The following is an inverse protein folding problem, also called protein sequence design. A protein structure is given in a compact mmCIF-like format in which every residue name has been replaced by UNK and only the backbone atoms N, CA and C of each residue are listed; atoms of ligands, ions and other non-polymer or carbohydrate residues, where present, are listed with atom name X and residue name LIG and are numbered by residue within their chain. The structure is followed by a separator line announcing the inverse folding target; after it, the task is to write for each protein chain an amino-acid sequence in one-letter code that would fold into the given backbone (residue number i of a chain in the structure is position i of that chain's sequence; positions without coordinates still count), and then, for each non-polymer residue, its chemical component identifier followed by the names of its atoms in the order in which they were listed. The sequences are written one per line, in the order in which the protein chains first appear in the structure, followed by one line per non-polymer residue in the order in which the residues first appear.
data_IF_381527828363
#
_entry.id   IF_381527828363
#
_cell.length_a   1.000
_cell.length_b   1.000
_cell.length_c   1.000
_cell.angle_alpha   90.00
_cell.angle_beta   90.00
_cell.angle_gamma   90.00
#
_symmetry.space_group_name_H-M   'P 1'
#
loop_
_entity.id
_entity.type
_entity.pdbx_description
1 polymer ?
#
# COMPACT_ATOMS: atom_id res chain seq x y z
N UNK A 1 -27.08 -16.61 -15.68
CA UNK A 1 -25.90 -15.70 -14.57
C UNK A 1 -26.63 -14.40 -14.36
N UNK A 2 -27.40 -14.42 -13.19
CA UNK A 2 -27.44 -13.06 -12.54
C UNK A 2 -26.44 -12.19 -11.62
N UNK A 3 -25.87 -11.02 -11.94
CA UNK A 3 -24.63 -10.67 -11.56
C UNK A 3 -25.12 -9.33 -11.37
N UNK A 4 -25.08 -8.53 -10.04
CA UNK A 4 -25.34 -7.30 -9.62
C UNK A 4 -23.92 -6.31 -9.13
N UNK A 5 -24.24 -5.12 -9.34
CA UNK A 5 -23.59 -4.09 -9.23
C UNK A 5 -23.00 -4.30 -7.85
N UNK A 6 -21.69 -3.79 -7.46
CA UNK A 6 -21.09 -3.65 -6.01
C UNK A 6 -21.88 -2.13 -6.01
N UNK A 7 -22.51 -1.71 -4.77
CA UNK A 7 -22.75 -0.49 -4.42
C UNK A 7 -22.36 -0.11 -2.72
N UNK A 8 -22.88 -0.70 -1.96
CA UNK A 8 -22.57 -0.88 -0.82
C UNK A 8 -21.48 -1.68 0.09
N UNK A 9 -21.36 -1.43 1.30
CA UNK A 9 -20.04 -2.52 1.77
C UNK A 9 -20.66 -3.89 2.09
N UNK A 10 -22.16 -3.86 2.28
CA UNK A 10 -22.75 -5.10 2.40
C UNK A 10 -22.99 -5.85 1.49
N UNK A 11 -23.00 -4.85 -0.14
CA UNK A 11 -22.60 -5.76 -1.39
C UNK A 11 -21.28 -6.33 -1.24
N UNK A 12 -20.44 -5.55 -1.45
CA UNK A 12 -19.04 -5.98 -0.94
C UNK A 12 -18.31 -7.06 -0.11
N UNK A 13 -18.56 -7.23 0.67
CA UNK A 13 -19.10 -8.33 1.57
C UNK A 13 -19.64 -9.69 0.87
N UNK A 14 -20.67 -9.46 0.62
CA UNK A 14 -21.73 -10.89 0.20
C UNK A 14 -20.82 -11.42 -0.73
N UNK A 15 -20.31 -10.49 -1.58
CA UNK A 15 -19.56 -11.11 -3.05
C UNK A 15 -18.11 -11.57 -2.57
N UNK A 16 -17.27 -11.03 -1.80
CA UNK A 16 -16.22 -11.56 -1.10
C UNK A 16 -16.87 -12.87 -0.52
N UNK A 17 -17.41 -13.00 0.15
CA UNK A 17 -18.02 -14.80 0.91
C UNK A 17 -17.93 -15.75 -0.51
N UNK A 18 -19.10 -15.04 -1.10
CA UNK A 18 -19.37 -16.04 -2.74
C UNK A 18 -17.85 -16.13 -3.35
N UNK A 19 -17.17 -14.95 -3.72
CA UNK A 19 -15.74 -15.42 -3.99
C UNK A 19 -15.04 -16.67 -3.39
N UNK A 20 -14.93 -16.39 -2.03
CA UNK A 20 -14.05 -17.36 -1.04
C UNK A 20 -14.58 -18.52 -1.39
N UNK A 21 -15.88 -18.64 -1.24
CA UNK A 21 -16.58 -20.03 -2.02
C UNK A 21 -16.44 -20.74 -3.15
N UNK A 22 -16.42 -19.70 -4.12
CA UNK A 22 -15.78 -20.63 -5.72
C UNK A 22 -14.57 -21.00 -5.51
N UNK A 23 -13.07 -19.90 -5.01
CA UNK A 23 -12.09 -20.54 -5.07
C UNK A 23 -11.76 -21.44 -4.42
N UNK A 24 -12.38 -21.92 -3.42
CA UNK A 24 -12.53 -23.11 -2.57
C UNK A 24 -12.33 -24.48 -3.43
N UNK A 25 -14.18 -24.01 -4.31
CA UNK A 25 -13.52 -25.94 -5.12
C UNK A 25 -12.74 -25.54 -6.46
N UNK A 26 -12.08 -24.45 -6.81
CA UNK A 26 -11.18 -24.29 -7.55
C UNK A 26 -11.67 -24.61 -9.32
N UNK A 27 -12.44 -23.85 -9.57
CA UNK A 27 -12.88 -23.77 -10.80
C UNK A 27 -12.02 -24.29 -12.13
N UNK A 28 -12.12 -24.94 -13.21
CA UNK A 28 -11.62 -24.53 -14.14
C UNK A 28 -12.26 -23.03 -15.03
N UNK A 29 -11.08 -22.64 -15.61
CA UNK A 29 -11.07 -21.46 -16.70
C UNK A 29 -11.93 -21.95 -17.74
N UNK A 30 -13.29 -21.20 -18.09
CA UNK A 30 -13.87 -21.54 -19.21
C UNK A 30 -15.29 -22.57 -18.92
N UNK A 31 -15.45 -22.43 -17.65
CA UNK A 31 -16.60 -23.01 -16.82
C UNK A 31 -17.96 -22.42 -16.28
N UNK A 32 -18.55 -22.24 -16.23
CA UNK A 32 -19.79 -21.27 -15.58
C UNK A 32 -18.96 -21.24 -14.04
N UNK A 33 -18.56 -22.13 -13.19
CA UNK A 33 -18.69 -21.35 -12.20
C UNK A 33 -17.25 -20.68 -12.28
N UNK A 34 -15.97 -21.04 -12.88
CA UNK A 34 -14.78 -19.86 -13.32
C UNK A 34 -14.95 -18.82 -14.06
N UNK A 35 -16.02 -18.45 -15.26
CA UNK A 35 -16.14 -17.20 -15.77
C UNK A 35 -17.16 -16.17 -14.75
N UNK A 36 -17.73 -17.01 -13.66
CA UNK A 36 -18.47 -16.49 -12.38
C UNK A 36 -17.09 -15.82 -11.53
N UNK A 37 -16.13 -16.89 -10.89
CA UNK A 37 -15.29 -16.63 -9.85
C UNK A 37 -14.39 -15.46 -11.27
N UNK A 38 -14.00 -15.01 -12.26
CA UNK A 38 -13.38 -14.05 -12.56
C UNK A 38 -14.29 -12.99 -13.02
N UNK A 39 -15.34 -12.99 -13.35
CA UNK A 39 -16.61 -11.38 -13.62
C UNK A 39 -16.36 -11.19 -11.72
N UNK A 40 -16.88 -11.71 -10.78
CA UNK A 40 -17.15 -11.18 -9.83
C UNK A 40 -15.78 -11.20 -9.00
N UNK A 41 -14.64 -11.11 -9.11
CA UNK A 41 -13.08 -10.66 -8.64
C UNK A 41 -12.94 -9.38 -10.00
N UNK A 42 -13.10 -9.34 -10.94
CA UNK A 42 -13.27 -8.22 -11.84
C UNK A 42 -14.06 -6.58 -10.84
N UNK A 43 -15.48 -6.83 -10.24
CA UNK A 43 -16.43 -6.30 -9.57
C UNK A 43 -15.74 -5.87 -8.65
N UNK A 44 -15.36 -6.44 -7.55
CA UNK A 44 -14.35 -6.70 -6.28
C UNK A 44 -13.53 -5.04 -6.64
N UNK A 45 -12.69 -5.95 -7.76
CA UNK A 45 -11.23 -5.02 -7.74
C UNK A 45 -11.76 -3.53 -8.48
N UNK A 46 -13.14 -3.31 -9.17
CA UNK A 46 -13.84 -1.95 -9.23
C UNK A 46 -14.28 -1.49 -8.54
N UNK A 47 -14.29 -2.03 -7.29
CA UNK A 47 -14.89 -1.40 -6.06
C UNK A 47 -14.18 -0.94 -5.51
N UNK A 48 -13.14 -2.01 -5.08
CA UNK A 48 -12.11 -1.46 -4.23
C UNK A 48 -10.75 -0.57 -5.07
N UNK A 49 -10.45 0.08 -6.25
CA UNK A 49 -10.18 0.75 -6.68
C UNK A 49 -10.69 2.53 -6.24
N UNK A 50 -12.21 2.40 -5.92
CA UNK A 50 -12.73 3.45 -5.79
C UNK A 50 -12.57 3.70 -4.05
N UNK A 51 -13.03 2.90 -3.08
CA UNK A 51 -13.00 2.96 -2.22
C UNK A 51 -12.28 2.51 -1.29
N UNK A 52 -11.05 2.06 -1.56
CA UNK A 52 -9.62 1.41 -1.12
C UNK A 52 -8.65 1.93 -1.68
N UNK A 53 -8.65 3.25 -2.74
CA UNK A 53 -7.48 3.42 -3.18
C UNK A 53 -6.01 3.11 -2.91
N UNK A 54 -4.95 2.30 -3.23
CA UNK A 54 -4.11 2.21 -2.98
C UNK A 54 -3.21 3.43 -2.23
N UNK A 55 -3.26 3.57 -1.06
CA UNK A 55 -2.48 4.71 -0.82
C UNK A 55 -1.49 5.26 -0.75
N UNK A 56 -0.36 5.98 -1.50
CA UNK A 56 0.69 6.24 -1.90
C UNK A 56 1.41 6.30 -0.17
N UNK A 57 2.85 5.83 -0.10
CA UNK A 57 3.64 4.73 1.14
C UNK A 57 3.74 6.48 1.73
N UNK A 58 3.59 6.47 3.10
CA UNK A 58 3.67 7.28 4.10
C UNK A 58 4.97 7.58 3.95
N UNK A 59 5.78 8.51 3.56
CA UNK A 59 7.30 8.32 3.70
C UNK A 59 7.57 8.43 4.97
N UNK A 60 7.26 9.34 5.71
CA UNK A 60 7.82 8.33 7.41
C UNK A 60 7.71 7.14 7.81
N UNK A 61 6.38 6.33 7.31
CA UNK A 61 6.54 5.18 7.09
C UNK A 61 7.34 4.25 6.58
N UNK A 62 7.76 4.54 5.43
CA UNK A 62 8.76 4.53 4.75
C UNK A 62 10.32 4.05 5.29
N UNK A 63 10.49 5.51 6.05
CA UNK A 63 11.84 5.79 6.87
C UNK A 63 11.52 4.51 7.83
N UNK A 64 10.94 4.66 8.62
CA UNK A 64 11.11 3.76 9.60
C UNK A 64 11.26 2.45 9.50
N UNK A 65 10.35 2.09 8.60
CA UNK A 65 10.40 0.74 7.78
C UNK A 65 11.64 0.35 7.52
N UNK A 66 12.67 1.62 6.73
CA UNK A 66 13.86 0.97 6.26
C UNK A 66 15.03 1.18 7.53
N UNK A 67 14.74 1.73 8.40
CA UNK A 67 15.49 1.91 9.72
C UNK A 67 15.73 0.43 10.76
N UNK A 68 14.29 -0.06 10.92
CA UNK A 68 13.97 -1.01 11.55
C UNK A 68 14.55 -2.30 10.77
N UNK A 69 14.81 -2.20 9.60
CA UNK A 69 14.73 -3.80 8.53
C UNK A 69 16.45 -3.18 8.62
N UNK A 70 17.18 -1.98 8.61
CA UNK A 70 18.75 -1.83 8.73
C UNK A 70 18.98 -1.94 10.04
N UNK A 71 18.52 -1.97 11.06
CA UNK A 71 18.88 -1.75 13.02
C UNK A 71 19.59 -0.15 13.28
N UNK A 72 18.91 0.92 12.46
CA UNK A 72 19.60 2.29 12.35
C UNK A 72 19.04 3.10 13.11
N UNK A 73 19.72 3.35 13.86
CA UNK A 73 19.26 4.23 14.94
C UNK A 73 19.15 5.86 14.20
N UNK A 74 18.32 6.65 15.32
CA UNK A 74 18.05 7.99 15.04
C UNK A 74 19.63 8.99 14.34
N UNK A 75 21.15 8.30 15.16
CA UNK A 75 22.04 8.94 15.08
C UNK A 75 22.28 8.52 14.02
N UNK A 76 21.93 6.80 12.91
CA UNK A 76 22.91 6.35 11.97
C UNK A 76 21.81 7.55 10.55
N UNK A 77 20.68 7.94 11.36
CA UNK A 77 19.67 9.14 10.13
C UNK A 77 20.87 10.22 9.64
N UNK A 78 21.84 10.74 10.54
CA UNK A 78 22.72 11.57 10.43
C UNK A 78 23.41 12.09 9.08
N UNK A 79 23.71 11.57 8.33
CA UNK A 79 24.32 11.70 6.68
C UNK A 79 23.04 12.13 5.86
N UNK A 80 22.11 10.98 6.17
CA UNK A 80 20.52 11.51 5.27
C UNK A 80 19.77 12.45 5.45
N UNK A 81 19.22 13.07 6.99
CA UNK A 81 18.36 13.88 6.95
C UNK A 81 19.25 14.87 7.39
N UNK A 82 19.99 15.00 8.85
CA UNK A 82 20.75 16.08 9.65
C UNK A 82 20.82 15.51 11.10
N UNK A 83 21.26 16.35 12.19
CA UNK A 83 21.19 16.34 13.04
C UNK A 83 19.71 15.50 14.21
N UNK A 84 19.96 15.01 14.86
CA UNK A 84 18.70 14.14 15.91
C UNK A 84 17.77 15.01 15.82
N UNK A 85 17.48 16.41 16.44
CA UNK A 85 16.47 16.92 16.66
C UNK A 85 16.06 17.04 15.18
N UNK A 86 16.75 17.06 14.05
CA UNK A 86 15.95 17.08 12.63
C UNK A 86 15.10 15.72 12.30
N UNK A 87 16.15 15.16 12.42
CA UNK A 87 15.28 13.52 12.68
C UNK A 87 14.22 13.39 13.10
N UNK A 88 14.19 13.53 14.49
CA UNK A 88 12.89 13.32 15.31
C UNK A 88 12.11 14.54 14.62
N UNK A 89 12.33 15.13 14.50
CA UNK A 89 10.78 16.52 13.20
C UNK A 89 10.33 15.95 12.27
N UNK A 90 11.28 15.19 11.31
CA UNK A 90 10.82 14.44 10.60
C UNK A 90 9.95 13.07 10.53
N UNK A 91 10.57 12.65 11.23
CA UNK A 91 10.02 10.96 12.24
C UNK A 91 8.31 11.52 12.74
N UNK A 92 8.14 12.98 13.32
CA UNK A 92 7.35 13.19 14.23
C UNK A 92 6.27 13.89 13.12
N UNK A 93 6.82 14.16 11.49
CA UNK A 93 5.79 14.46 10.92
C UNK A 93 5.98 16.37 11.10
N UNK A 94 6.63 17.05 11.88
CA UNK A 94 6.69 17.98 11.99
C UNK A 94 7.51 18.86 11.33
N UNK A 95 8.39 18.82 10.72
CA UNK A 95 8.84 19.03 9.43
C UNK A 95 9.14 18.07 8.21
N UNK A 96 8.54 18.39 7.03
CA UNK A 96 8.95 18.25 5.86
C UNK A 96 9.88 17.04 4.83
N UNK A 97 9.96 16.43 4.11
CA UNK A 97 11.73 16.30 3.61
C UNK A 97 11.82 17.27 2.75
N UNK A 98 13.09 17.95 2.84
CA UNK A 98 13.26 18.22 1.24
C UNK A 98 13.90 17.40 0.41
N UNK A 99 14.05 18.15 -0.47
CA UNK A 99 14.43 17.42 -1.86
C UNK A 99 15.45 16.78 -1.53
N UNK A 100 16.70 17.46 -0.81
CA UNK A 100 18.27 17.39 -0.51
C UNK A 100 17.82 16.18 0.33
N UNK A 101 17.17 16.10 0.99
CA UNK A 101 17.13 14.20 2.02
C UNK A 101 16.26 13.74 1.15
N UNK A 102 15.35 13.59 0.47
CA UNK A 102 14.95 12.69 -0.60
C UNK A 102 16.23 12.09 -1.03
N UNK A 103 16.92 12.83 -2.01
CA UNK A 103 17.96 12.33 -2.49
C UNK A 103 18.95 11.52 -1.57
N UNK A 104 19.21 11.87 -0.27
CA UNK A 104 20.21 11.21 0.17
C UNK A 104 19.79 9.91 0.59
N UNK A 105 17.96 9.69 1.09
CA UNK A 105 17.88 8.48 1.73
C UNK A 105 17.31 7.41 0.64
N UNK A 106 16.87 8.07 -1.17
CA UNK A 106 17.20 6.97 -1.84
C UNK A 106 18.61 6.26 -2.14
N UNK A 107 19.41 7.18 -2.39
CA UNK A 107 20.66 6.80 -3.03
C UNK A 107 21.68 6.37 -1.76
N UNK A 108 21.63 6.50 -0.40
CA UNK A 108 22.05 6.05 0.44
C UNK A 108 21.59 4.77 1.67
N UNK A 109 20.25 5.20 1.42
CA UNK A 109 19.39 4.09 2.25
C UNK A 109 18.60 2.85 1.07
N UNK A 110 18.53 3.11 -0.34
CA UNK A 110 18.20 2.68 -1.30
C UNK A 110 16.40 2.75 -1.38
N UNK A 111 15.79 4.00 -0.28
CA UNK A 111 14.50 3.90 -0.12
C UNK A 111 14.13 4.40 -1.89
N UNK A 112 12.99 3.71 -2.39
CA UNK A 112 12.08 4.15 -3.56
C UNK A 112 11.81 5.46 -3.82
N UNK A 113 12.70 6.65 -4.45
CA UNK A 113 11.98 8.02 -4.13
C UNK A 113 10.56 8.04 -4.24
N UNK A 114 9.84 7.61 -5.18
CA UNK A 114 8.28 7.48 -5.15
C UNK A 114 7.78 7.38 -3.79
N UNK A 115 8.16 6.41 -2.70
CA UNK A 115 7.75 6.19 -1.44
C UNK A 115 8.21 7.22 -0.62
N UNK A 116 8.44 8.35 -0.82
CA UNK A 116 9.44 9.74 0.12
C UNK A 116 8.47 10.91 -0.33
N UNK A 117 8.23 10.94 -2.03
CA UNK A 117 7.34 12.62 -2.59
C UNK A 117 6.27 12.23 -1.66
N UNK A 118 5.42 11.76 -0.86
CA UNK A 118 4.17 11.27 -0.53
C UNK A 118 2.83 11.80 -1.78
N UNK A 119 1.96 11.93 -1.16
CA UNK A 119 0.95 12.31 -1.71
C UNK A 119 1.04 14.35 -1.75
#
# INVERSE_FOLDING_TARGET
MDIRPIRTEADYEAVLEEIALLMRDDPMLGTPEGDRLDVLTTLVQAYEAQHYPVLPPDPIEAIKFRMEQGGLTVADMKPYIGPPHRVYEVLSRKRALSLAMIRRLHTGLGIPAESLIGP
#
